data_IF_701702019890
#
_entry.id   IF_701702019890
#
_cell.length_a   1.000
_cell.length_b   1.000
_cell.length_c   1.000
_cell.angle_alpha   90.00
_cell.angle_beta   90.00
_cell.angle_gamma   90.00
#
_symmetry.space_group_name_H-M   'P 1'
#
loop_
_entity.id
_entity.type
_entity.pdbx_description
1 polymer ?
#
# COMPACT_ATOMS: atom_id res chain seq x y z
N UNK A 1 0.41 -9.12 -1.33
CA UNK A 1 0.03 -10.40 -0.74
C UNK A 1 -1.63 -9.77 -0.46
N UNK A 2 -1.78 -8.93 -0.03
CA UNK A 2 -3.52 -8.83 -0.08
C UNK A 2 -4.16 -8.52 -1.19
N UNK A 3 -3.58 -8.05 -2.16
CA UNK A 3 -4.68 -7.88 -3.49
C UNK A 3 -5.45 -6.78 -3.90
N UNK A 4 -5.07 -5.93 -2.99
CA UNK A 4 -5.63 -4.57 -2.99
C UNK A 4 -5.14 -3.41 -4.21
N UNK A 5 -3.50 -3.91 -3.92
CA UNK A 5 -2.58 -2.72 -5.59
C UNK A 5 -2.86 -3.11 -6.91
N UNK A 6 -3.56 -4.52 -7.02
CA UNK A 6 -3.61 -5.23 -8.63
C UNK A 6 -4.82 -3.89 -9.00
N UNK A 7 -6.14 -3.51 -7.71
CA UNK A 7 -6.81 -2.94 -8.17
C UNK A 7 -6.76 -1.26 -8.67
N UNK A 8 -5.27 -0.93 -8.23
CA UNK A 8 -5.07 0.01 -8.73
C UNK A 8 -4.19 0.22 -10.29
N UNK A 9 -3.59 -0.38 -10.37
CA UNK A 9 -2.81 -1.17 -11.92
C UNK A 9 -3.64 -1.87 -12.75
N UNK A 10 -4.70 -2.65 -12.36
CA UNK A 10 -6.09 -3.01 -13.26
C UNK A 10 -6.39 -1.19 -14.29
N UNK A 11 -6.79 -0.37 -13.42
CA UNK A 11 -6.83 0.89 -14.09
C UNK A 11 -6.03 1.44 -15.07
N UNK A 12 -4.57 1.06 -15.14
CA UNK A 12 -3.56 1.59 -15.82
C UNK A 12 -3.78 1.17 -17.60
N UNK A 13 -3.91 1.84 -18.64
CA UNK A 13 -3.95 2.15 -19.77
C UNK A 13 -2.76 1.48 -20.46
N UNK A 14 -2.80 0.05 -20.40
CA UNK A 14 -1.60 -0.56 -20.63
C UNK A 14 -2.09 -1.93 -21.79
N UNK A 15 -1.79 -2.15 -22.90
CA UNK A 15 -1.90 -3.09 -23.89
C UNK A 15 -1.50 -4.24 -23.26
N UNK A 16 -0.31 -4.63 -22.44
CA UNK A 16 0.54 -5.94 -21.86
C UNK A 16 0.54 -5.93 -20.31
N UNK A 17 -0.66 -6.74 -19.85
CA UNK A 17 -0.56 -6.43 -18.25
C UNK A 17 0.35 -6.93 -17.28
N UNK A 18 1.30 -8.20 -17.77
CA UNK A 18 2.61 -8.52 -17.30
C UNK A 18 3.73 -6.94 -17.16
N UNK A 19 3.51 -6.37 -18.32
CA UNK A 19 4.13 -4.92 -18.13
C UNK A 19 4.01 -4.34 -16.83
N UNK A 20 2.34 -4.10 -16.74
CA UNK A 20 2.26 -3.13 -15.70
C UNK A 20 2.40 -4.01 -14.21
N UNK A 21 2.04 -5.55 -14.19
CA UNK A 21 2.75 -6.19 -13.09
C UNK A 21 4.63 -6.07 -12.78
N UNK A 22 4.89 -5.69 -13.79
CA UNK A 22 6.74 -5.44 -13.64
C UNK A 22 6.84 -4.36 -13.26
N UNK A 23 6.25 -3.43 -13.37
CA UNK A 23 6.08 -1.86 -12.87
C UNK A 23 5.29 -1.72 -11.46
N UNK A 24 4.52 -2.71 -11.08
CA UNK A 24 3.42 -2.92 -9.45
C UNK A 24 5.16 -3.14 -8.45
N UNK A 25 5.80 -4.16 -8.78
CA UNK A 25 6.98 -4.62 -8.21
C UNK A 25 8.28 -3.36 -7.40
N UNK A 26 7.87 -2.17 -8.42
CA UNK A 26 8.41 -1.65 -8.02
C UNK A 26 8.08 -0.30 -6.80
N UNK A 27 6.97 -0.69 -6.17
CA UNK A 27 6.48 -0.43 -5.36
C UNK A 27 6.78 -0.45 -4.01
N UNK A 28 6.89 -1.82 -3.68
CA UNK A 28 7.16 -2.69 -2.34
C UNK A 28 8.58 -2.41 -2.41
N UNK A 29 9.44 -2.74 -3.56
CA UNK A 29 10.76 -1.78 -3.68
C UNK A 29 11.00 -0.83 -3.04
N UNK A 30 10.70 -0.19 -3.47
CA UNK A 30 11.20 1.38 -3.02
C UNK A 30 10.70 1.56 -1.43
N UNK A 31 9.31 1.06 -1.43
CA UNK A 31 8.85 1.41 -0.04
C UNK A 31 9.53 0.45 1.04
N UNK A 32 9.61 -0.55 0.90
CA UNK A 32 9.44 -1.52 2.34
C UNK A 32 11.43 -1.92 2.10
N UNK A 33 11.88 -2.15 0.96
CA UNK A 33 13.46 -2.41 0.71
C UNK A 33 14.39 -0.88 0.77
N UNK A 34 13.61 -0.31 0.25
CA UNK A 34 14.44 1.38 0.37
C UNK A 34 14.20 2.22 1.72
N UNK A 35 12.78 2.82 1.72
CA UNK A 35 12.86 3.57 2.59
C UNK A 35 12.51 2.87 3.71
N UNK A 36 11.87 1.90 3.92
CA UNK A 36 11.71 1.26 5.42
C UNK A 36 13.20 0.88 6.11
N UNK A 37 14.46 0.46 5.49
CA UNK A 37 15.46 -0.13 5.95
C UNK A 37 16.27 1.45 6.21
N UNK A 38 16.19 2.32 5.06
CA UNK A 38 16.79 3.66 5.82
C UNK A 38 16.42 3.80 7.13
N UNK A 39 15.01 4.55 6.90
CA UNK A 39 14.29 4.58 8.76
C UNK A 39 14.85 3.78 9.64
N UNK A 40 14.61 2.19 9.52
CA UNK A 40 15.27 1.52 10.35
C UNK A 40 16.63 1.77 10.93
N UNK A 41 17.76 1.97 9.92
CA UNK A 41 19.44 2.09 9.94
C UNK A 41 19.28 3.58 10.76
N UNK A 42 18.66 4.50 10.66
CA UNK A 42 18.72 5.82 10.96
C UNK A 42 18.03 5.46 12.40
N UNK A 43 16.73 5.01 12.97
CA UNK A 43 16.68 4.23 14.35
C UNK A 43 17.55 3.54 14.88
N UNK A 44 18.38 2.51 14.60
CA UNK A 44 19.20 1.95 14.90
C UNK A 44 20.93 2.71 15.01
N UNK A 45 20.99 3.19 14.26
CA UNK A 45 22.83 3.73 14.51
C UNK A 45 22.45 4.98 15.46
N UNK A 46 21.20 5.35 15.62
CA UNK A 46 20.66 6.84 16.66
C UNK A 46 20.47 6.27 18.30
N UNK A 47 20.49 4.83 18.40
CA UNK A 47 20.23 4.33 19.58
C UNK A 47 18.92 4.16 19.99
N UNK A 48 17.89 4.75 19.01
CA UNK A 48 16.55 5.23 19.74
C UNK A 48 15.78 3.61 19.67
N UNK A 49 16.26 2.86 19.32
CA UNK A 49 15.41 1.48 19.27
C UNK A 49 15.12 0.89 20.39
N UNK A 50 16.19 1.00 21.64
CA UNK A 50 15.93 0.49 22.86
C UNK A 50 15.51 1.41 23.64
N UNK A 51 14.66 2.54 22.90
CA UNK A 51 13.42 3.58 23.67
C UNK A 51 12.45 3.41 23.43
N UNK A 52 12.07 2.36 22.34
CA UNK A 52 10.91 1.87 21.84
C UNK A 52 9.75 2.25 22.67
N UNK A 53 9.84 1.25 23.76
CA UNK A 53 9.02 1.13 24.59
C UNK A 53 8.37 2.85 25.30
N UNK A 54 9.06 3.81 25.31
CA UNK A 54 8.86 5.49 25.78
C UNK A 54 8.27 6.05 24.66
N UNK A 55 7.90 5.32 23.79
CA UNK A 55 7.31 6.58 22.71
C UNK A 55 5.95 6.22 22.01
N UNK A 56 4.75 6.58 21.96
CA UNK A 56 3.64 5.94 21.83
C UNK A 56 3.21 5.63 20.58
N UNK A 57 4.16 5.48 19.41
CA UNK A 57 3.87 4.77 18.17
C UNK A 57 5.20 4.92 17.46
N UNK A 58 5.50 4.46 16.10
CA UNK A 58 6.80 4.78 15.18
C UNK A 58 6.55 5.86 14.55
N UNK A 59 5.81 6.87 14.66
CA UNK A 59 6.52 8.23 13.96
C UNK A 59 6.67 9.23 14.80
N UNK A 60 6.17 8.99 16.39
CA UNK A 60 7.37 9.62 17.27
C UNK A 60 8.63 9.28 17.65
N UNK A 61 8.95 8.09 17.26
CA UNK A 61 10.52 7.19 17.38
C UNK A 61 11.41 7.70 16.53
N UNK A 62 10.41 7.43 15.28
CA UNK A 62 11.13 8.61 14.08
C UNK A 62 11.25 9.39 14.29
N UNK A 63 10.45 10.56 14.29
CA UNK A 63 10.83 12.17 14.64
C UNK A 63 11.97 12.22 15.82
N UNK A 64 11.87 11.73 16.80
CA UNK A 64 12.89 11.81 17.92
C UNK A 64 14.45 11.43 17.58
N UNK A 65 14.04 10.20 16.54
CA UNK A 65 15.76 9.48 15.80
C UNK A 65 16.48 10.42 15.51
N UNK A 66 15.83 11.10 14.09
CA UNK A 66 15.92 11.86 13.12
C UNK A 66 16.08 13.34 13.75
N UNK A 67 15.37 14.03 14.54
CA UNK A 67 15.93 14.86 15.20
C UNK A 67 17.26 15.49 16.10
N UNK A 68 17.70 14.12 16.77
CA UNK A 68 18.68 13.88 17.22
C UNK A 68 20.13 14.22 16.41
N UNK A 69 19.53 13.91 15.36
CA UNK A 69 20.98 13.82 14.24
C UNK A 69 20.52 15.62 13.40
N UNK A 70 19.30 15.70 12.84
CA UNK A 70 18.35 16.39 11.81
C UNK A 70 17.77 17.67 12.89
N UNK A 71 18.29 18.72 13.91
CA UNK A 71 17.12 19.31 13.93
C UNK A 71 15.79 19.97 13.67
N UNK A 72 15.67 20.00 12.36
CA UNK A 72 14.83 20.46 11.31
C UNK A 72 13.98 19.51 10.76
N UNK A 73 14.34 18.02 10.35
CA UNK A 73 13.35 16.86 10.33
C UNK A 73 12.42 16.58 10.95
N UNK A 74 11.69 16.90 12.24
CA UNK A 74 10.88 16.85 12.99
C UNK A 74 9.41 17.74 11.91
N UNK A 75 10.03 18.55 11.54
CA UNK A 75 8.71 19.98 10.73
C UNK A 75 8.70 18.94 9.42
N UNK A 76 9.81 18.35 9.14
CA UNK A 76 9.57 18.02 7.29
C UNK A 76 8.58 16.44 7.49
N UNK A 77 8.78 15.47 8.89
CA UNK A 77 8.63 14.71 8.89
C UNK A 77 6.54 14.59 9.25
N UNK A 78 6.28 15.55 9.91
CA UNK A 78 5.13 16.03 10.04
C UNK A 78 3.91 16.36 8.72
N UNK A 79 4.90 17.06 8.07
CA UNK A 79 3.86 16.98 6.62
C UNK A 79 4.02 15.72 5.31
N UNK A 80 5.12 15.46 6.18
CA UNK A 80 5.23 13.95 5.20
C UNK A 80 4.86 13.14 5.73
N UNK A 81 4.31 13.04 6.83
CA UNK A 81 3.34 11.93 7.48
C UNK A 81 2.17 12.30 7.13
N UNK A 82 1.36 13.83 6.80
CA UNK A 82 0.37 14.22 6.76
C UNK A 82 -0.34 13.50 5.54
N UNK A 83 1.01 14.24 4.39
CA UNK A 83 0.43 14.00 2.92
C UNK A 83 0.20 12.78 2.20
N UNK A 84 1.45 11.82 3.44
CA UNK A 84 1.40 10.03 3.20
C UNK A 84 -0.16 9.57 3.43
N UNK A 85 -0.52 10.13 5.06
CA UNK A 85 -1.88 9.81 5.31
C UNK A 85 -2.87 9.86 4.23
N UNK A 86 -2.91 11.45 3.96
CA UNK A 86 -3.85 11.46 2.85
C UNK A 86 -3.65 10.85 1.85
N UNK A 87 -2.67 10.69 1.24
CA UNK A 87 -2.52 9.83 -0.19
C UNK A 87 -3.07 8.53 -0.13
N UNK A 88 -2.71 7.89 1.34
CA UNK A 88 -3.49 6.18 1.66
C UNK A 88 -4.51 6.36 1.76
N UNK A 89 -5.72 7.43 2.56
CA UNK A 89 -6.81 7.15 2.48
C UNK A 89 -7.69 7.09 1.21
N UNK A 90 -6.98 8.14 0.36
CA UNK A 90 -7.48 8.44 -1.01
C UNK A 90 -6.89 6.83 -2.16
N UNK A 91 -6.27 6.09 -2.20
CA UNK A 91 -6.12 5.23 -2.67
C UNK A 91 -6.97 3.90 -1.83
N UNK A 92 -7.22 3.76 -0.57
CA UNK A 92 -8.22 2.87 0.20
C UNK A 92 -9.30 3.18 -0.42
N UNK A 93 -10.02 4.53 -0.11
CA UNK A 93 -11.15 4.95 -0.54
C UNK A 93 -11.49 3.84 -2.19
N UNK A 94 -11.09 4.59 -2.97
CA UNK A 94 -10.89 4.26 -4.30
C UNK A 94 -10.82 2.42 -4.65
N UNK A 95 -9.78 1.81 -3.32
CA UNK A 95 -10.25 -0.27 -3.62
C UNK A 95 -11.39 -0.14 -2.85
N UNK A 96 -11.34 0.30 -1.84
CA UNK A 96 -12.93 -0.30 -1.18
C UNK A 96 -13.99 -0.10 -1.89
N UNK A 97 -14.06 1.13 -2.73
CA UNK A 97 -15.25 1.81 -3.39
C UNK A 97 -15.47 0.73 -4.50
N UNK A 98 -13.99 0.23 -5.25
CA UNK A 98 -14.20 -1.03 -6.52
C UNK A 98 -15.20 -2.47 -5.68
N UNK A 99 -14.67 -2.71 -4.42
CA UNK A 99 -14.87 -3.91 -3.85
C UNK A 99 -16.34 -3.48 -3.84
N UNK A 100 -16.91 -2.29 -3.48
CA UNK A 100 -18.15 -2.44 -2.81
C UNK A 100 -19.32 -2.03 -4.27
N UNK A 101 -18.87 -1.25 -5.26
CA UNK A 101 -19.28 -1.72 -6.53
C UNK A 101 -19.85 -3.19 -7.28
N UNK A 102 -18.10 -3.62 -6.50
CA UNK A 102 -18.50 -4.80 -7.30
C UNK A 102 -19.57 -5.84 -6.40
N UNK A 103 -19.89 -5.51 -5.51
CA UNK A 103 -20.89 -6.45 -4.15
C UNK A 103 -22.36 -5.76 -4.52
N UNK A 104 -22.88 -4.81 -4.94
CA UNK A 104 -23.64 -3.73 -4.43
C UNK A 104 -24.54 -3.52 -6.12
N UNK A 105 -23.32 -3.27 -6.58
CA UNK A 105 -23.37 -3.08 -8.01
C UNK A 105 -23.59 -1.71 -8.65
N UNK A 106 -23.13 -0.81 -9.71
CA UNK A 106 -22.37 -0.04 -10.06
C UNK A 106 -24.32 1.61 -10.01
N UNK A 107 -24.36 1.91 -9.01
CA UNK A 107 -25.39 3.34 -8.87
C UNK A 107 -24.97 4.50 -8.34
N UNK A 108 -25.37 5.53 -8.25
CA UNK A 108 -25.01 6.71 -7.92
C UNK A 108 -24.90 6.31 -6.12
N UNK A 109 -26.18 5.67 -6.01
CA UNK A 109 -26.85 5.27 -4.48
C UNK A 109 -25.35 4.76 -3.99
N UNK A 110 -25.15 3.60 -4.39
CA UNK A 110 -24.05 2.92 -3.86
C UNK A 110 -22.82 3.71 -3.80
N UNK A 111 -22.24 4.28 -4.75
CA UNK A 111 -21.44 4.90 -4.67
C UNK A 111 -21.07 6.21 -3.13
N UNK A 112 -22.29 6.62 -3.10
CA UNK A 112 -22.53 7.71 -2.24
C UNK A 112 -22.36 7.22 -1.03
N UNK A 113 -23.16 6.21 -0.49
CA UNK A 113 -23.21 5.15 0.91
C UNK A 113 -21.77 5.19 0.96
N UNK A 114 -20.82 4.15 0.33
CA UNK A 114 -19.89 3.99 0.39
C UNK A 114 -19.16 5.02 1.03
N UNK A 115 -19.16 6.26 -0.19
CA UNK A 115 -18.27 6.93 0.38
C UNK A 115 -18.74 7.66 1.90
N UNK A 116 -20.03 7.96 2.26
CA UNK A 116 -20.62 8.16 3.69
C UNK A 116 -19.65 7.51 4.40
N UNK A 117 -20.11 5.92 4.51
CA UNK A 117 -19.61 4.96 5.29
C UNK A 117 -18.02 5.07 5.55
N UNK A 118 -17.49 5.84 4.37
CA UNK A 118 -15.77 5.45 4.90
C UNK A 118 -15.63 6.97 5.80
N UNK A 119 -15.68 7.90 5.66
CA UNK A 119 -15.68 9.45 6.25
C UNK A 119 -16.19 9.37 7.99
N UNK A 120 -17.71 8.53 7.82
CA UNK A 120 -17.51 8.15 9.03
C UNK A 120 -16.41 7.41 9.76
N UNK A 121 -16.27 6.33 8.94
CA UNK A 121 -15.06 5.52 9.94
C UNK A 121 -13.89 6.49 10.12
N UNK A 122 -13.35 7.40 9.31
CA UNK A 122 -12.28 7.95 8.73
C UNK A 122 -12.23 9.10 10.75
N UNK A 123 -13.71 9.37 10.89
CA UNK A 123 -14.12 10.58 12.44
C UNK A 123 -14.24 9.27 13.41
N UNK A 124 -14.58 8.51 13.23
CA UNK A 124 -14.14 6.88 14.25
C UNK A 124 -13.20 6.77 14.06
N UNK A 125 -11.97 6.20 13.47
CA UNK A 125 -10.61 6.01 13.60
C UNK A 125 -9.18 6.79 13.85
N UNK A 126 -10.27 8.14 13.89
CA UNK A 126 -9.09 9.28 14.47
C UNK A 126 -9.33 9.32 15.97
N UNK A 127 -10.13 8.74 16.72
CA UNK A 127 -10.87 8.57 17.30
C UNK A 127 -10.32 7.62 18.97
N UNK A 128 -10.12 6.23 18.52
CA UNK A 128 -9.72 5.23 18.78
C UNK A 128 -8.30 5.13 18.83
N UNK A 129 -8.00 3.62 20.54
CA UNK A 129 -6.54 3.59 20.62
C UNK A 129 -5.86 3.03 19.44
N UNK A 130 -4.78 3.68 19.14
CA UNK A 130 -3.60 3.31 18.32
C UNK A 130 -3.51 1.61 17.92
N UNK A 131 -3.58 0.85 19.47
CA UNK A 131 -3.55 -0.48 19.37
C UNK A 131 -4.95 -1.38 19.05
N UNK A 132 -5.58 -0.45 19.00
CA UNK A 132 -7.05 -1.64 18.88
C UNK A 132 -6.75 -1.40 17.59
N UNK A 133 -7.00 -0.05 16.50
CA UNK A 133 -6.77 -0.05 15.09
C UNK A 133 -5.98 -0.87 14.63
N UNK A 134 -4.39 -1.30 15.27
CA UNK A 134 -3.92 -1.72 14.17
C UNK A 134 -4.35 -3.23 14.78
N UNK A 135 -4.72 -3.77 15.51
CA UNK A 135 -5.14 -5.24 15.68
C UNK A 135 -6.04 -5.46 14.52
N UNK A 136 -7.10 -4.43 14.48
CA UNK A 136 -8.38 -5.00 13.64
C UNK A 136 -8.18 -4.21 12.31
N UNK A 137 -7.25 -3.71 11.92
CA UNK A 137 -6.63 -3.55 10.57
C UNK A 137 -5.79 -4.76 10.11
N UNK A 138 -4.83 -5.74 11.06
CA UNK A 138 -4.48 -6.91 10.59
C UNK A 138 -5.05 -7.84 10.59
N UNK A 139 -6.19 -7.67 11.17
CA UNK A 139 -7.11 -9.24 10.98
C UNK A 139 -7.99 -8.92 9.53
N UNK A 140 -8.31 -7.51 9.25
CA UNK A 140 -8.93 -7.19 8.17
C UNK A 140 -7.93 -7.41 7.01
N UNK A 141 -6.72 -7.05 7.27
CA UNK A 141 -5.69 -7.50 5.88
C UNK A 141 -5.77 -9.11 5.56
N UNK A 142 -5.32 -10.18 6.79
CA UNK A 142 -4.88 -11.38 7.10
C UNK A 142 -6.55 -11.93 6.44
N UNK A 143 -7.80 -11.66 6.48
CA UNK A 143 -9.00 -11.77 5.65
C UNK A 143 -8.94 -11.35 4.23
N UNK A 144 -8.58 -10.43 4.20
CA UNK A 144 -8.17 -9.96 2.53
C UNK A 144 -6.99 -10.81 1.69
N UNK A 145 -6.00 -11.24 2.35
CA UNK A 145 -4.69 -11.58 2.16
C UNK A 145 -4.79 -13.17 1.92
N UNK A 146 -5.67 -13.81 2.70
CA UNK A 146 -6.06 -15.77 2.61
C UNK A 146 -6.97 -15.66 1.26
N UNK A 147 -8.03 -15.10 0.77
CA UNK A 147 -8.26 -15.84 -0.31
C UNK A 147 -7.18 -15.36 -1.48
N UNK A 148 -6.87 -14.05 -1.61
CA UNK A 148 -6.45 -13.51 -2.71
C UNK A 148 -5.17 -14.52 -2.65
N UNK A 149 -4.25 -14.93 -1.87
CA UNK A 149 -3.19 -15.84 -2.25
C UNK A 149 -3.45 -17.13 -2.31
N UNK A 150 -4.48 -17.77 -1.91
CA UNK A 150 -5.06 -19.05 -2.43
C UNK A 150 -5.46 -18.73 -4.06
N UNK A 151 -6.39 -17.85 -4.41
CA UNK A 151 -6.09 -17.46 -5.63
C UNK A 151 -5.58 -17.52 -6.86
N UNK A 152 -4.34 -17.17 -5.83
CA UNK A 152 -3.07 -17.02 -7.23
C UNK A 152 -2.14 -17.95 -7.36
N UNK A 153 -2.53 -18.58 -6.04
CA UNK A 153 -1.80 -20.26 -6.14
C UNK A 153 -2.29 -21.18 -7.39
N UNK A 154 -3.86 -20.94 -7.37
CA UNK A 154 -4.85 -21.67 -8.44
C UNK A 154 -4.17 -21.12 -9.91
N UNK A 155 -4.19 -19.76 -10.18
CA UNK A 155 -3.38 -19.07 -11.07
C UNK A 155 -2.45 -18.83 -11.80
N UNK A 156 -1.63 -19.61 -10.63
CA UNK A 156 0.44 -19.38 -10.99
C UNK A 156 0.60 -20.13 -12.50
N UNK A 157 0.13 -20.76 -12.89
CA UNK A 157 0.13 -21.62 -14.21
C UNK A 157 0.02 -20.75 -15.46
N UNK A 158 -1.34 -19.58 -15.29
CA UNK A 158 -2.36 -18.84 -16.16
C UNK A 158 -0.51 -17.93 -16.04
N UNK A 159 -0.40 -17.16 -15.32
CA UNK A 159 0.42 -15.97 -14.79
C UNK A 159 1.73 -16.47 -15.00
N UNK A 160 2.26 -17.31 -15.29
CA UNK A 160 3.71 -17.85 -15.69
C UNK A 160 3.69 -18.02 -17.16
N UNK A 161 1.81 -18.88 -17.80
CA UNK A 161 2.33 -18.75 -19.51
C UNK A 161 2.07 -17.08 -19.82
N UNK A 162 1.48 -16.25 -19.50
CA UNK A 162 1.42 -14.72 -19.43
C UNK A 162 2.95 -14.27 -19.55
N UNK A 163 3.84 -14.31 -19.20
CA UNK A 163 5.02 -13.95 -18.24
C UNK A 163 6.01 -14.51 -19.17
N UNK A 164 5.72 -16.09 -19.93
CA UNK A 164 6.81 -16.77 -20.74
C UNK A 164 6.46 -16.11 -22.03
N UNK A 165 4.94 -16.03 -22.45
CA UNK A 165 4.58 -15.62 -23.71
C UNK A 165 4.98 -13.94 -24.01
N UNK A 166 4.89 -13.19 -22.79
CA UNK A 166 5.35 -11.72 -22.75
C UNK A 166 7.01 -11.63 -23.27
N UNK A 167 7.66 -12.25 -22.60
CA UNK A 167 9.10 -12.11 -23.02
C UNK A 167 9.99 -12.74 -24.17
N UNK A 168 8.76 -13.44 -24.46
CA UNK A 168 9.23 -14.30 -26.48
C UNK A 168 9.21 -12.80 -27.07
N UNK A 169 7.83 -12.34 -27.06
CA UNK A 169 7.22 -11.12 -28.11
C UNK A 169 8.08 -10.21 -27.46
N UNK A 170 8.32 -9.66 -26.45
CA UNK A 170 9.52 -8.74 -26.24
C UNK A 170 11.27 -9.15 -26.48
N UNK A 171 11.37 -10.65 -26.83
CA UNK A 171 12.70 -10.98 -27.29
C UNK A 171 12.55 -10.97 -28.96
N UNK A 172 11.85 -10.94 -29.41
CA UNK A 172 11.35 -11.26 -31.21
C UNK A 172 11.45 -9.96 -31.76
N UNK A 173 11.24 -8.82 -31.12
CA UNK A 173 10.83 -7.22 -31.34
C UNK A 173 9.56 -7.57 -31.60
N UNK A 174 8.22 -8.27 -31.49
CA UNK A 174 6.90 -8.00 -31.59
C UNK A 174 6.61 -6.92 -30.51
N UNK A 175 6.59 -6.69 -29.22
CA UNK A 175 6.53 -5.59 -28.47
C UNK A 175 7.28 -4.50 -29.04
N UNK A 176 7.13 -3.39 -29.17
CA UNK A 176 8.41 -2.55 -29.62
C UNK A 176 8.30 -1.22 -28.31
N UNK A 177 9.74 -1.84 -27.82
CA UNK A 177 10.49 -0.86 -27.01
C UNK A 177 10.81 0.48 -27.13
N UNK A 178 9.72 1.07 -26.09
CA UNK A 178 9.53 2.47 -26.15
C UNK A 178 11.17 2.95 -25.71
N UNK A 179 11.85 3.72 -26.48
CA UNK A 179 13.02 4.12 -25.44
C UNK A 179 12.42 5.93 -24.75
#
# INVERSE_FOLDING_TARGET
GVGSASIAHSAAKTSEPVSEGIVSLLEPFIDTVVICTMTALVIIITGHHELSASFDGGASLTSAAFGSVISWFPYLLVVAIFLFAFSTMISWSYYGLKSWEYLFGKSKVSEYSYKLIFLMFIVIGSSVSLGSVLDFSDMMILAMAFPNIVGLLFLSKEVRTDLDSYFARLKSGEIKKYK
#
